data_IF_263681983820
#
_entry.id   IF_263681983820
#
_cell.length_a   1.000
_cell.length_b   1.000
_cell.length_c   1.000
_cell.angle_alpha   90.00
_cell.angle_beta   90.00
_cell.angle_gamma   90.00
#
_symmetry.space_group_name_H-M   'P 1'
#
loop_
_entity.id
_entity.type
_entity.pdbx_description
1 polymer ?
#
# COMPACT_ATOMS: atom_id res chain seq x y z
N UNK A 1 -10.61 -19.14 -6.13
CA UNK A 1 -9.67 -19.37 -6.92
C UNK A 1 -9.53 -18.36 -8.62
N UNK A 2 -10.99 -18.09 -9.08
CA UNK A 2 -10.57 -17.74 -10.52
C UNK A 2 -10.32 -15.93 -10.07
N UNK A 3 -10.60 -15.79 -8.91
CA UNK A 3 -10.65 -14.05 -8.29
C UNK A 3 -9.30 -14.32 -8.36
N UNK A 4 -8.85 -15.24 -7.83
CA UNK A 4 -7.13 -15.00 -7.31
C UNK A 4 -6.29 -14.84 -8.91
N UNK A 5 -6.70 -15.71 -9.69
CA UNK A 5 -5.89 -15.66 -10.54
C UNK A 5 -6.38 -14.27 -11.80
N UNK A 6 -7.28 -13.84 -11.42
CA UNK A 6 -7.65 -12.45 -12.28
C UNK A 6 -7.04 -11.26 -12.14
N UNK A 7 -6.67 -11.56 -10.32
CA UNK A 7 -6.03 -10.36 -9.80
C UNK A 7 -4.25 -10.31 -9.96
N UNK A 8 -4.03 -11.29 -10.37
CA UNK A 8 -2.35 -11.46 -10.67
C UNK A 8 -2.29 -11.43 -12.07
N UNK A 9 -2.86 -11.53 -13.12
CA UNK A 9 -3.33 -11.09 -14.38
C UNK A 9 -3.26 -9.66 -14.71
N UNK A 10 -4.53 -8.96 -13.85
CA UNK A 10 -4.89 -7.58 -13.69
C UNK A 10 -3.24 -6.91 -13.22
N UNK A 11 -2.62 -7.29 -12.14
CA UNK A 11 -2.01 -6.38 -10.97
C UNK A 11 -0.96 -6.79 -11.52
N UNK A 12 -0.10 -7.01 -12.46
CA UNK A 12 1.19 -7.20 -12.78
C UNK A 12 2.61 -6.45 -12.31
N UNK A 13 2.75 -6.20 -10.90
CA UNK A 13 3.37 -5.39 -10.34
C UNK A 13 4.48 -5.06 -9.77
N UNK A 14 5.64 -4.43 -9.36
CA UNK A 14 6.98 -5.21 -8.33
C UNK A 14 6.18 -5.42 -6.85
N UNK A 15 5.64 -6.73 -6.31
CA UNK A 15 5.70 -6.41 -5.00
C UNK A 15 6.36 -5.94 -4.47
N UNK A 16 7.61 -6.26 -4.70
CA UNK A 16 8.57 -5.88 -3.44
C UNK A 16 8.85 -4.30 -3.37
N UNK A 17 8.82 -3.80 -4.67
CA UNK A 17 8.79 -2.49 -4.74
C UNK A 17 7.47 -1.15 -3.97
N UNK A 18 6.25 -2.50 -3.84
CA UNK A 18 5.00 -1.57 -3.23
C UNK A 18 5.49 -1.87 -1.91
N UNK A 19 5.86 -3.04 -1.32
CA UNK A 19 6.09 -3.57 0.20
C UNK A 19 7.26 -2.52 0.38
N UNK A 20 8.49 -1.99 -0.27
CA UNK A 20 9.35 -0.72 0.43
C UNK A 20 8.03 0.46 0.48
N UNK A 21 7.39 1.07 -0.71
CA UNK A 21 7.07 1.88 -0.43
C UNK A 21 5.88 1.85 0.90
N UNK A 22 4.99 0.78 0.70
CA UNK A 22 4.42 0.92 2.33
C UNK A 22 5.37 0.53 3.32
N UNK A 23 6.26 0.38 3.73
CA UNK A 23 7.14 0.46 5.00
C UNK A 23 7.84 2.10 5.09
N UNK A 24 7.96 2.52 3.58
CA UNK A 24 8.32 3.64 4.22
C UNK A 24 7.38 4.84 4.12
N UNK A 25 6.15 4.61 3.75
CA UNK A 25 5.19 5.61 4.26
C UNK A 25 4.10 5.14 5.27
N UNK A 26 4.19 3.95 6.09
CA UNK A 26 3.70 3.92 7.14
C UNK A 26 4.27 4.25 8.85
N UNK A 27 5.37 4.49 8.42
CA UNK A 27 6.17 5.10 9.75
C UNK A 27 5.58 6.43 9.77
N UNK A 28 5.20 7.08 8.30
CA UNK A 28 4.26 8.71 8.39
C UNK A 28 2.98 8.62 8.88
N UNK A 29 2.03 7.30 8.58
CA UNK A 29 0.70 7.69 8.28
C UNK A 29 0.21 6.46 9.38
N UNK A 30 0.84 5.41 9.99
CA UNK A 30 0.39 4.49 10.87
C UNK A 30 0.30 5.20 12.10
N UNK A 31 -1.17 5.41 12.64
CA UNK A 31 -1.46 5.56 13.78
C UNK A 31 -1.91 3.86 14.85
N UNK A 32 -1.10 4.04 15.72
CA UNK A 32 -1.44 2.69 17.01
C UNK A 32 -2.27 3.26 17.44
N UNK A 33 -2.53 4.73 18.29
CA UNK A 33 -3.12 4.89 18.82
C UNK A 33 -4.30 5.32 18.57
N UNK A 34 -5.55 5.96 19.05
CA UNK A 34 -6.99 6.86 18.48
C UNK A 34 -6.12 8.58 19.26
N UNK A 35 -5.54 8.69 19.76
CA UNK A 35 -4.85 9.91 19.51
C UNK A 35 -4.07 10.10 18.94
N UNK A 36 -3.21 9.47 18.07
CA UNK A 36 -2.24 9.69 17.27
C UNK A 36 -3.25 9.39 15.68
N UNK A 37 -4.05 9.07 15.67
CA UNK A 37 -5.19 8.89 14.64
C UNK A 37 -5.77 10.74 14.86
N UNK A 38 -6.58 11.06 15.77
CA UNK A 38 -6.86 12.28 15.73
C UNK A 38 -6.00 13.37 15.33
N UNK A 39 -4.63 13.13 15.77
CA UNK A 39 -3.54 14.06 15.52
C UNK A 39 -3.22 13.85 14.01
N UNK A 40 -3.40 12.78 13.16
CA UNK A 40 -3.16 12.89 11.86
C UNK A 40 -3.90 13.43 10.87
N UNK A 41 -5.81 13.26 11.55
CA UNK A 41 -6.46 14.43 10.91
C UNK A 41 -6.25 15.46 10.98
N UNK A 42 -5.98 16.19 12.57
CA UNK A 42 -6.03 17.59 12.62
C UNK A 42 -4.57 17.76 11.84
N UNK A 43 -3.36 16.91 11.40
CA UNK A 43 -2.07 17.46 10.49
C UNK A 43 -3.03 17.45 8.59
N UNK A 44 -4.20 16.60 8.67
CA UNK A 44 -4.21 16.83 7.52
C UNK A 44 -5.18 17.77 7.28
N UNK A 45 -5.89 18.35 8.10
CA UNK A 45 -6.80 19.05 7.65
C UNK A 45 -6.34 20.82 8.51
N UNK A 46 -5.43 20.48 9.35
CA UNK A 46 -4.70 22.10 10.11
C UNK A 46 -4.42 22.90 9.24
N UNK A 47 -4.22 22.93 8.03
CA UNK A 47 -3.49 23.44 6.94
C UNK A 47 -4.39 24.22 6.00
N UNK A 48 -6.15 23.38 6.16
CA UNK A 48 -6.96 24.10 5.50
C UNK A 48 -7.51 24.95 6.80
N UNK A 49 -7.90 24.58 8.05
CA UNK A 49 -7.96 25.36 8.81
C UNK A 49 -7.57 26.66 9.14
N UNK A 50 -6.27 26.49 9.21
CA UNK A 50 -5.55 27.95 8.78
C UNK A 50 -5.60 28.53 7.95
N UNK A 51 -6.13 28.47 6.96
CA UNK A 51 -6.78 29.22 5.73
C UNK A 51 -7.98 30.39 6.42
N UNK A 52 -8.80 29.68 7.30
CA UNK A 52 -10.58 30.47 7.36
C UNK A 52 -9.46 30.97 8.35
N UNK A 53 -8.66 30.99 9.63
CA UNK A 53 -8.26 31.88 10.79
C UNK A 53 -7.25 32.71 10.53
N UNK A 54 -6.62 32.46 9.65
CA UNK A 54 -5.34 33.85 9.10
C UNK A 54 -5.93 34.64 8.20
N UNK A 55 -5.62 36.23 8.32
CA UNK A 55 -5.39 36.87 7.12
C UNK A 55 -4.18 36.62 5.66
N UNK A 56 -4.66 35.63 5.51
CA UNK A 56 -2.74 34.82 4.56
C UNK A 56 -3.18 36.07 3.29
N UNK A 57 -2.07 36.31 2.30
CA UNK A 57 -1.73 37.15 1.14
C UNK A 57 -2.68 35.92 0.14
N UNK A 58 -3.29 35.91 -0.63
CA UNK A 58 -3.19 35.19 -1.89
C UNK A 58 -1.88 34.53 -2.37
N UNK A 59 -0.83 34.53 -2.18
CA UNK A 59 0.24 33.63 -1.94
C UNK A 59 0.37 32.80 -0.99
N UNK A 60 -0.20 33.37 0.36
CA UNK A 60 0.11 32.04 1.35
C UNK A 60 -0.91 31.18 1.22
N UNK A 61 -2.17 31.65 0.71
CA UNK A 61 -3.04 30.63 0.55
C UNK A 61 -2.85 29.46 -0.62
N UNK A 62 -2.00 30.01 -1.85
CA UNK A 62 -2.18 29.05 -2.70
C UNK A 62 -0.74 27.59 -2.43
N UNK A 63 0.09 28.38 -1.55
CA UNK A 63 0.98 27.56 -0.77
C UNK A 63 0.32 26.52 0.00
N UNK A 64 -0.36 27.39 1.33
CA UNK A 64 -1.41 26.16 1.97
C UNK A 64 -1.89 24.98 1.01
N UNK A 65 -2.77 25.67 0.59
CA UNK A 65 -3.79 24.12 -0.19
C UNK A 65 -2.79 23.94 -1.22
N UNK A 66 -1.40 23.97 -1.78
CA UNK A 66 -0.29 22.88 -2.50
C UNK A 66 -0.60 21.79 -1.52
N UNK A 67 0.17 22.22 -0.37
CA UNK A 67 0.56 21.36 1.13
C UNK A 67 -0.11 20.63 1.38
N UNK A 68 -1.93 21.02 1.19
CA UNK A 68 -2.49 20.36 1.92
C UNK A 68 -3.39 19.46 1.04
N UNK A 69 -3.03 19.50 -0.51
CA UNK A 69 -3.37 18.66 -1.56
C UNK A 69 -2.36 17.58 -1.56
N UNK A 70 -0.83 17.84 -1.28
CA UNK A 70 0.03 16.88 -1.67
C UNK A 70 0.09 16.27 -0.33
N UNK A 71 -0.52 16.52 0.92
CA UNK A 71 -0.55 15.84 1.73
C UNK A 71 -1.60 14.60 2.06
N UNK A 72 -2.85 15.27 1.74
CA UNK A 72 -3.73 14.16 1.14
C UNK A 72 -3.30 13.25 -0.10
N UNK A 73 -2.70 13.54 -0.84
CA UNK A 73 -2.43 12.82 -2.06
C UNK A 73 -1.68 11.49 -1.72
N UNK A 74 -0.55 12.36 -0.79
CA UNK A 74 0.50 11.04 -0.02
C UNK A 74 -0.42 10.09 1.05
N UNK A 75 -1.40 10.59 1.65
CA UNK A 75 -2.50 9.46 2.59
C UNK A 75 -3.60 8.92 1.87
N UNK A 76 -3.60 9.72 0.80
CA UNK A 76 -4.32 8.51 -0.20
C UNK A 76 -3.81 7.28 -0.73
N UNK A 77 -2.75 7.73 -1.04
CA UNK A 77 -1.71 6.56 -1.41
C UNK A 77 -1.50 5.51 -1.04
N UNK A 78 -1.08 6.15 0.30
CA UNK A 78 -0.88 4.94 1.79
C UNK A 78 -1.77 4.30 1.86
N UNK A 79 -3.11 4.67 2.11
CA UNK A 79 -4.44 3.94 2.35
C UNK A 79 -4.90 2.93 0.69
N UNK A 80 -4.58 3.41 0.05
CA UNK A 80 -4.41 2.53 -1.47
C UNK A 80 -3.18 0.88 -1.56
N UNK A 81 -2.11 1.69 -1.36
CA UNK A 81 -1.02 0.79 -0.59
C UNK A 81 -1.63 -0.29 0.53
N UNK A 82 -1.55 0.33 1.59
CA UNK A 82 -2.20 -1.04 2.82
C UNK A 82 -2.74 -1.37 2.78
N UNK A 83 -4.57 -1.29 1.53
CA UNK A 83 -5.28 -2.01 0.89
C UNK A 83 -5.09 -3.59 -0.01
N UNK A 84 -3.88 -2.75 -0.24
CA UNK A 84 -3.15 -4.10 -1.75
C UNK A 84 -2.53 -4.93 -0.29
N UNK A 85 -1.54 -4.80 0.39
CA UNK A 85 -0.72 -5.33 1.33
C UNK A 85 -1.92 -5.92 2.58
N UNK A 86 -3.49 -5.92 2.35
CA UNK A 86 -3.74 -6.60 3.29
C UNK A 86 -4.48 -7.72 2.43
N UNK A 87 -4.23 -6.99 0.88
CA UNK A 87 -5.23 -7.92 -0.09
C UNK A 87 -4.18 -9.34 -0.12
N UNK A 88 -3.20 -8.99 -0.44
CA UNK A 88 -2.01 -9.80 -0.50
C UNK A 88 -2.04 -10.91 0.78
N UNK A 89 -2.16 -10.68 1.73
CA UNK A 89 -2.73 -11.15 3.09
C UNK A 89 -3.13 -12.36 3.23
N UNK A 90 -4.74 -11.64 2.74
CA UNK A 90 -5.61 -12.56 2.01
C UNK A 90 -5.57 -13.67 1.52
N UNK A 91 -5.16 -12.89 0.65
CA UNK A 91 -4.62 -13.74 -0.76
C UNK A 91 -3.82 -15.44 -0.22
N UNK A 92 -2.67 -14.93 0.52
CA UNK A 92 -1.70 -15.99 1.12
C UNK A 92 -2.21 -16.87 2.11
N UNK A 93 -3.06 -15.99 2.97
CA UNK A 93 -3.64 -17.26 4.13
C UNK A 93 -4.43 -17.92 3.48
N UNK A 94 -5.23 -17.69 2.55
CA UNK A 94 -6.26 -18.55 1.69
C UNK A 94 -5.83 -19.92 0.83
N UNK A 95 -4.57 -19.41 1.12
CA UNK A 95 -3.67 -20.59 -0.07
C UNK A 95 -2.75 -21.60 1.47
N UNK A 96 -2.86 -21.35 2.35
CA UNK A 96 -1.91 -22.44 3.29
C UNK A 96 -1.02 -21.24 3.81
N UNK A 97 -1.38 -20.20 3.79
CA UNK A 97 -0.43 -19.15 4.74
C UNK A 97 0.79 -18.67 4.24
N UNK A 98 1.76 -17.37 4.39
CA UNK A 98 3.12 -17.35 4.24
C UNK A 98 3.85 -18.21 4.37
N UNK A 99 4.97 -18.22 3.36
CA UNK A 99 5.92 -19.55 2.71
C UNK A 99 6.94 -19.32 4.41
N UNK A 100 7.04 -17.74 4.38
CA UNK A 100 8.08 -17.69 5.30
C UNK A 100 7.11 -16.73 6.62
N UNK A 101 7.81 -17.08 7.73
CA UNK A 101 7.27 -16.04 8.86
C UNK A 101 7.95 -14.79 9.57
N UNK A 102 7.82 -13.56 9.98
CA UNK A 102 8.26 -12.72 10.63
C UNK A 102 7.37 -12.11 11.75
N UNK A 103 8.12 -12.20 13.30
CA UNK A 103 7.67 -11.63 14.09
C UNK A 103 7.75 -10.09 14.05
N UNK A 104 8.09 -9.57 13.53
CA UNK A 104 8.11 -8.56 12.86
C UNK A 104 7.78 -7.77 12.31
N UNK A 105 6.87 -6.77 12.73
CA UNK A 105 5.58 -6.02 11.60
C UNK A 105 6.09 -4.74 10.98
N UNK A 106 7.45 -4.60 11.16
CA UNK A 106 7.77 -3.78 9.93
C UNK A 106 8.41 -4.91 8.42
N UNK A 107 9.11 -6.17 8.97
CA UNK A 107 9.16 -6.84 7.40
C UNK A 107 7.31 -7.57 6.74
N UNK A 108 6.89 -7.39 7.74
CA UNK A 108 5.23 -8.58 7.63
C UNK A 108 4.89 -8.13 5.76
N UNK A 109 5.15 -7.30 5.58
CA UNK A 109 5.03 -6.46 4.18
C UNK A 109 5.50 -7.29 3.13
N UNK A 110 6.86 -7.32 3.35
CA UNK A 110 8.08 -8.27 2.73
C UNK A 110 7.83 -9.90 2.20
N UNK A 111 7.00 -10.20 3.46
CA UNK A 111 6.58 -11.66 3.46
C UNK A 111 5.51 -11.75 3.00
N UNK A 112 4.48 -10.87 2.42
CA UNK A 112 3.52 -11.30 1.89
C UNK A 112 4.05 -11.01 0.43
N UNK A 113 4.97 -9.87 0.62
CA UNK A 113 5.11 -9.89 -1.41
C UNK A 113 5.82 -11.02 -1.80
N UNK A 114 6.80 -11.52 -1.11
CA UNK A 114 7.33 -13.07 -1.55
C UNK A 114 6.27 -14.11 -1.99
N UNK A 115 5.43 -14.18 -0.98
CA UNK A 115 4.18 -15.01 -1.25
C UNK A 115 3.51 -14.66 -3.08
N UNK A 116 3.11 -13.70 -3.01
CA UNK A 116 2.32 -12.74 -4.30
C UNK A 116 3.68 -13.01 -5.51
N UNK A 117 4.76 -13.05 -5.42
CA UNK A 117 5.40 -13.05 -5.84
C UNK A 117 6.01 -14.75 -6.91
N UNK A 118 5.50 -16.00 -5.59
CA UNK A 118 5.95 -17.43 -5.94
C UNK A 118 4.81 -18.10 -6.41
N UNK A 119 3.59 -17.09 -6.20
CA UNK A 119 2.06 -17.77 -6.89
C UNK A 119 2.22 -16.88 -7.94
N UNK A 120 2.54 -15.94 -8.43
CA UNK A 120 2.87 -15.15 -9.65
C UNK A 120 3.83 -16.11 -10.59
N UNK A 121 5.10 -16.13 -9.88
CA UNK A 121 5.92 -17.69 -10.98
C UNK A 121 5.39 -18.94 -10.78
N UNK A 122 4.79 -19.37 -10.07
CA UNK A 122 3.91 -20.19 -10.36
C UNK A 122 2.57 -20.19 -11.31
N UNK A 123 1.87 -19.32 -11.18
CA UNK A 123 1.15 -19.63 -12.59
C UNK A 123 1.38 -18.73 -14.04
N UNK A 124 2.54 -18.17 -14.06
CA UNK A 124 3.25 -17.46 -15.41
C UNK A 124 4.32 -18.74 -15.71
N UNK A 125 4.78 -19.50 -14.65
CA UNK A 125 6.20 -20.71 -14.91
C UNK A 125 5.01 -21.90 -15.39
N UNK A 126 3.94 -22.31 -15.20
CA UNK A 126 3.32 -23.57 -15.78
C UNK A 126 2.77 -23.33 -16.99
N UNK A 127 2.34 -21.54 -17.19
CA UNK A 127 2.14 -21.78 -18.66
C UNK A 127 3.31 -21.83 -19.74
N UNK A 128 4.61 -21.62 -19.68
CA UNK A 128 5.76 -22.09 -19.82
C UNK A 128 6.38 -23.41 -20.21
N UNK A 129 5.44 -23.93 -19.38
CA UNK A 129 6.34 -25.78 -19.24
C UNK A 129 5.51 -26.44 -20.18
N UNK A 130 4.45 -25.77 -20.01
CA UNK A 130 3.12 -26.07 -21.24
C UNK A 130 3.02 -26.17 -22.35
N UNK A 131 3.35 -24.93 -22.86
CA UNK A 131 3.78 -24.65 -23.99
C UNK A 131 5.41 -25.36 -24.74
N UNK A 132 5.65 -25.92 -23.90
CA UNK A 132 7.00 -26.50 -24.38
C UNK A 132 6.83 -28.17 -24.12
N UNK A 133 5.34 -28.48 -24.49
CA UNK A 133 5.06 -29.72 -24.24
C UNK A 133 4.53 -30.41 -25.59
N UNK A 134 3.85 -28.89 -26.05
CA UNK A 134 3.38 -28.59 -27.69
C UNK A 134 3.89 -28.76 -28.66
N UNK A 135 5.46 -28.84 -28.82
CA UNK A 135 6.51 -28.83 -29.73
C UNK A 135 6.86 -29.71 -29.31
#
# INVERSE_FOLDING_TARGET
>A
MQDTNLYLVLNNCDYFAIAEEYVQTKNSFRSESWFETIQLWMDLIGDIVLLFFLDMSSTGIAVSMYKTAYKWRSYIRFLEIEHKVHEWKMIIHSMGGPTITTNDEHYQAYVYADGMQRLHNTLFGLTKKSTKRLQ
#
